data_IF_046486718596
#
_entry.id   IF_046486718596
#
_cell.length_a   1.000
_cell.length_b   1.000
_cell.length_c   1.000
_cell.angle_alpha   90.00
_cell.angle_beta   90.00
_cell.angle_gamma   90.00
#
_symmetry.space_group_name_H-M   'P 1'
#
loop_
_entity.id
_entity.type
_entity.pdbx_description
1 polymer ?
#
# COMPACT_ATOMS: atom_id res chain seq x y z
N UNK A 1 -11.25 -35.14 1.52
CA UNK A 1 -10.00 -35.16 2.76
C UNK A 1 -9.06 -33.89 2.49
N UNK A 2 -9.65 -33.10 2.97
CA UNK A 2 -8.42 -32.00 3.32
C UNK A 2 -6.97 -31.87 3.64
N UNK A 3 -6.26 -31.70 2.70
CA UNK A 3 -4.42 -31.63 2.84
C UNK A 3 -4.32 -30.40 3.63
N UNK A 4 -4.86 -30.26 4.68
CA UNK A 4 -4.23 -28.66 5.47
C UNK A 4 -2.52 -28.80 5.47
N UNK A 5 -2.24 -27.15 5.08
CA UNK A 5 -1.32 -26.89 5.48
C UNK A 5 -0.16 -27.40 5.77
N UNK A 6 1.18 -27.82 5.04
CA UNK A 6 2.93 -27.84 5.12
C UNK A 6 2.95 -26.63 5.52
N UNK A 7 2.89 -26.11 7.09
CA UNK A 7 3.92 -25.34 7.66
C UNK A 7 5.34 -24.74 6.71
N UNK A 8 4.83 -24.04 6.22
CA UNK A 8 6.52 -22.95 5.73
C UNK A 8 7.56 -23.55 6.47
N UNK A 9 8.17 -24.62 7.25
CA UNK A 9 9.41 -25.05 8.07
C UNK A 9 10.52 -24.38 7.03
N UNK A 10 11.38 -23.20 6.78
CA UNK A 10 12.25 -23.05 6.49
C UNK A 10 12.46 -22.39 5.33
N UNK A 11 11.36 -21.43 4.71
CA UNK A 11 11.76 -20.13 3.90
C UNK A 11 12.26 -18.72 4.43
N UNK A 12 13.73 -18.74 4.46
CA UNK A 12 14.49 -17.25 4.51
C UNK A 12 13.21 -16.25 4.57
N UNK A 13 13.22 -15.28 5.77
CA UNK A 13 11.73 -14.70 6.15
C UNK A 13 11.84 -13.56 4.95
N UNK A 14 13.15 -13.10 4.63
CA UNK A 14 13.14 -12.62 2.95
C UNK A 14 12.52 -13.20 1.92
N UNK A 15 12.78 -14.70 1.62
CA UNK A 15 12.04 -15.14 0.74
C UNK A 15 10.73 -15.28 0.37
N UNK A 16 10.12 -15.16 2.16
CA UNK A 16 9.02 -15.33 2.47
C UNK A 16 8.20 -13.70 2.36
N UNK A 17 8.81 -12.65 2.19
CA UNK A 17 8.56 -11.29 1.98
C UNK A 17 8.49 -11.14 0.37
N UNK A 18 9.08 -11.72 -0.36
CA UNK A 18 9.36 -11.45 -1.88
C UNK A 18 8.30 -12.44 -2.03
N UNK A 19 8.21 -13.59 -1.86
CA UNK A 19 6.94 -14.24 -2.63
C UNK A 19 5.22 -13.72 -2.44
N UNK A 20 5.45 -12.92 -1.23
CA UNK A 20 4.10 -12.01 -1.21
C UNK A 20 4.34 -11.08 -1.91
N UNK A 21 4.90 -9.78 -1.61
CA UNK A 21 5.03 -8.63 -2.06
C UNK A 21 5.98 -8.35 -3.08
N UNK A 22 7.13 -8.85 -3.43
CA UNK A 22 8.59 -8.34 -3.99
C UNK A 22 8.39 -8.67 -5.21
N UNK A 23 7.19 -8.64 -5.92
CA UNK A 23 7.40 -7.84 -7.06
C UNK A 23 7.24 -6.08 -7.58
N UNK A 24 7.54 -5.40 -8.74
CA UNK A 24 6.85 -4.24 -9.01
C UNK A 24 5.48 -3.48 -8.30
N UNK A 25 4.74 -3.87 -8.43
CA UNK A 25 3.41 -3.57 -8.17
C UNK A 25 2.95 -3.14 -7.05
N UNK A 26 3.31 -4.56 -6.73
CA UNK A 26 2.87 -4.78 -4.69
C UNK A 26 2.85 -3.42 -4.02
N UNK A 27 4.04 -3.09 -3.83
CA UNK A 27 4.24 -2.12 -2.79
C UNK A 27 4.03 -0.53 -3.22
N UNK A 28 3.60 -0.51 -4.77
CA UNK A 28 3.25 0.60 -5.38
C UNK A 28 1.72 0.88 -5.46
N UNK A 29 1.26 -0.78 -5.11
CA UNK A 29 -0.63 -0.40 -4.83
C UNK A 29 -0.20 0.18 -3.60
N UNK A 30 -0.01 -0.55 -2.56
CA UNK A 30 0.17 -0.04 -1.37
C UNK A 30 0.03 1.20 -0.82
N UNK A 31 1.28 1.84 -1.53
CA UNK A 31 2.12 2.94 -1.41
C UNK A 31 0.84 4.21 -1.92
N UNK A 32 0.04 3.69 -3.00
CA UNK A 32 -0.94 4.67 -3.68
C UNK A 32 -2.47 4.67 -2.51
N UNK A 33 -2.59 3.75 -2.15
CA UNK A 33 -3.72 3.63 -0.55
C UNK A 33 -3.19 4.43 0.55
N UNK A 34 -1.70 4.30 0.67
CA UNK A 34 -1.42 4.77 2.19
C UNK A 34 -1.42 6.63 1.61
N UNK A 35 -0.46 6.83 0.79
CA UNK A 35 -0.03 8.41 0.29
C UNK A 35 -1.22 8.97 -0.33
N UNK A 36 -1.79 8.14 -1.40
CA UNK A 36 -3.04 9.22 -2.48
C UNK A 36 -4.34 8.87 -1.66
N UNK A 37 -4.91 7.63 -0.89
CA UNK A 37 -6.12 7.63 -0.38
C UNK A 37 -6.53 6.96 -1.24
N UNK A 38 -6.20 5.99 -2.43
CA UNK A 38 -6.61 5.38 -3.59
C UNK A 38 -7.43 4.28 -2.89
N UNK A 39 -8.91 4.18 -3.78
CA UNK A 39 -9.72 2.73 -2.71
C UNK A 39 -10.14 1.77 -3.92
N UNK A 40 -10.59 2.64 -5.28
CA UNK A 40 -10.79 2.00 -6.36
C UNK A 40 -10.16 1.95 -7.38
N UNK A 41 -10.60 0.51 -8.31
CA UNK A 41 -9.37 -0.24 -9.19
C UNK A 41 -9.38 1.04 -10.23
N UNK A 42 -9.89 1.70 -10.87
CA UNK A 42 -10.08 2.94 -11.88
C UNK A 42 -8.80 4.09 -11.34
N UNK A 43 -8.52 3.99 -9.85
CA UNK A 43 -8.13 5.14 -9.38
C UNK A 43 -6.25 4.63 -9.58
N UNK A 44 -5.92 3.30 -9.38
CA UNK A 44 -5.34 2.42 -9.49
C UNK A 44 -4.63 2.26 -10.96
N UNK A 45 -5.63 2.31 -12.23
CA UNK A 45 -5.25 2.09 -13.19
C UNK A 45 -4.56 3.74 -13.74
N UNK A 46 -5.21 4.68 -13.25
CA UNK A 46 -4.93 6.36 -13.42
C UNK A 46 -3.41 6.29 -12.40
N UNK A 47 -2.69 5.50 -12.35
CA UNK A 47 -1.54 5.67 -11.47
C UNK A 47 -0.70 6.52 -12.40
N UNK A 48 0.41 6.91 -12.21
CA UNK A 48 1.30 7.70 -13.53
C UNK A 48 2.55 6.41 -13.74
N UNK A 49 2.40 5.30 -13.00
CA UNK A 49 3.29 4.24 -13.38
C UNK A 49 2.02 3.36 -14.72
N UNK A 50 1.20 3.27 -15.02
CA UNK A 50 0.59 2.65 -15.82
C UNK A 50 0.86 1.46 -15.84
N UNK A 51 -0.21 1.11 -15.22
CA UNK A 51 -0.16 -0.81 -14.59
C UNK A 51 -1.06 -0.95 -15.38
N UNK A 52 -0.96 -2.16 -16.26
CA UNK A 52 -1.66 -2.76 -16.90
C UNK A 52 -3.18 -3.23 -16.45
N UNK A 53 -4.28 -3.32 -16.90
CA UNK A 53 -5.67 -4.19 -16.54
C UNK A 53 -5.30 -5.32 -15.96
N UNK A 54 -4.77 -6.13 -16.47
CA UNK A 54 -4.91 -7.65 -16.37
C UNK A 54 -3.50 -8.26 -14.93
N UNK A 55 -2.15 -6.84 -15.11
CA UNK A 55 -1.63 -7.38 -14.16
C UNK A 55 -1.73 -6.67 -12.82
N UNK A 56 -2.85 -5.29 -12.83
CA UNK A 56 -3.42 -4.72 -11.80
C UNK A 56 -3.94 -6.01 -11.06
N UNK A 57 -5.53 -6.48 -11.74
CA UNK A 57 -6.54 -7.43 -11.39
C UNK A 57 -5.35 -8.55 -10.80
N UNK A 58 -4.53 -9.21 -11.46
CA UNK A 58 -3.72 -10.07 -10.76
C UNK A 58 -3.24 -9.95 -9.61
N UNK A 59 -2.50 -8.30 -9.55
CA UNK A 59 -1.98 -7.72 -7.96
C UNK A 59 -3.02 -8.08 -7.06
N UNK A 60 -4.19 -7.27 -7.37
CA UNK A 60 -5.19 -7.39 -6.11
C UNK A 60 -5.87 -8.62 -5.53
N UNK A 61 -5.88 -9.33 -6.60
CA UNK A 61 -6.19 -10.81 -6.15
C UNK A 61 -5.51 -11.56 -5.30
N UNK A 62 -4.27 -11.65 -5.61
CA UNK A 62 -2.95 -11.82 -4.57
C UNK A 62 -2.69 -11.10 -3.25
N UNK A 63 -3.00 -10.20 -3.43
CA UNK A 63 -2.92 -9.07 -2.14
C UNK A 63 -3.82 -9.25 -1.39
N UNK A 64 -4.84 -9.79 -1.62
CA UNK A 64 -6.47 -10.12 -1.25
C UNK A 64 -6.31 -11.16 -0.43
N UNK A 65 -5.42 -12.50 -1.10
CA UNK A 65 -5.40 -13.71 -0.49
C UNK A 65 -4.31 -13.74 -0.03
N UNK A 66 -3.00 -13.14 -0.14
CA UNK A 66 -2.61 -12.87 0.66
C UNK A 66 -2.76 -12.28 2.69
N UNK A 67 -4.02 -11.68 2.09
CA UNK A 67 -4.46 -10.67 3.52
C UNK A 67 -3.73 -9.45 4.37
N UNK A 68 -3.05 -8.84 2.96
CA UNK A 68 -2.69 -7.22 3.02
C UNK A 68 -3.87 -6.34 2.71
N UNK A 69 -4.76 -6.76 1.76
CA UNK A 69 -5.72 -6.02 1.14
C UNK A 69 -7.28 -6.96 1.16
N UNK A 70 -8.24 -5.84 1.77
CA UNK A 70 -9.38 -6.66 1.70
C UNK A 70 -9.76 -5.67 0.91
N UNK A 71 -11.19 -6.70 0.37
CA UNK A 71 -12.06 -5.84 -0.92
C UNK A 71 -13.67 -6.27 -0.08
N UNK A 72 -14.24 -4.58 0.13
CA UNK A 72 -15.68 -4.13 0.69
C UNK A 72 -16.38 -3.69 -0.93
N UNK A 73 -17.88 -3.63 -1.16
CA UNK A 73 -18.67 -3.42 -1.53
C UNK A 73 -18.91 -1.98 -1.53
N UNK A 74 -18.90 -1.28 -1.74
CA UNK A 74 -19.29 0.39 -1.30
C UNK A 74 -20.38 0.40 -1.30
N UNK A 75 -20.97 0.75 0.01
CA UNK A 75 -22.75 1.30 0.42
C UNK A 75 -23.16 1.84 -0.21
N UNK A 76 -22.54 2.80 -0.94
CA UNK A 76 -22.94 4.28 -1.44
C UNK A 76 -22.67 4.03 -3.07
N UNK A 77 -22.02 3.51 -3.76
CA UNK A 77 -21.68 2.78 -5.31
C UNK A 77 -21.50 1.07 -5.52
N UNK A 78 -23.23 0.78 -5.25
CA UNK A 78 -22.97 -0.66 -5.72
C UNK A 78 -22.24 -1.34 -6.80
N UNK A 79 -21.56 -0.33 -7.79
CA UNK A 79 -21.35 -1.17 -8.99
C UNK A 79 -19.65 -1.29 -8.51
N UNK A 80 -19.09 -0.61 -7.44
CA UNK A 80 -17.26 -0.22 -6.85
C UNK A 80 -17.25 -1.31 -6.07
N UNK A 81 -16.17 -1.51 -5.88
CA UNK A 81 -15.30 -2.45 -4.69
C UNK A 81 -14.23 -1.05 -4.01
N UNK A 82 -14.43 -1.32 -2.62
CA UNK A 82 -13.32 -0.56 -2.28
C UNK A 82 -12.02 -1.55 -1.59
N UNK A 83 -10.79 -1.13 -1.91
CA UNK A 83 -9.88 -2.01 -1.73
C UNK A 83 -9.13 -1.47 -0.15
N UNK A 84 -9.15 -1.65 0.62
CA UNK A 84 -8.60 -1.12 1.86
C UNK A 84 -7.21 -2.28 2.56
N UNK A 85 -6.29 -1.46 3.73
CA UNK A 85 -5.28 -2.14 4.11
C UNK A 85 -6.20 -2.72 4.95
N UNK A 86 -5.50 -4.34 5.54
CA UNK A 86 -5.72 -4.91 6.41
C UNK A 86 -4.44 -4.49 7.89
N UNK A 87 -5.16 -5.18 8.82
CA UNK A 87 -3.66 -4.74 9.82
C UNK A 87 -2.11 -5.48 9.28
N UNK A 88 -2.27 -6.26 8.55
CA UNK A 88 -0.88 -7.02 8.52
C UNK A 88 -0.65 -6.36 6.76
N UNK A 89 -1.21 -5.77 5.76
CA UNK A 89 -1.09 -4.78 5.50
C UNK A 89 -0.58 -2.79 6.12
N UNK A 90 -1.34 -2.88 6.96
CA UNK A 90 -0.40 -1.64 7.99
C UNK A 90 0.97 -1.63 8.30
N UNK A 91 1.54 -2.93 8.83
CA UNK A 91 2.39 -3.39 8.89
C UNK A 91 3.03 -3.47 8.47
N UNK A 92 3.27 -3.11 6.77
CA UNK A 92 4.19 -2.83 5.49
C UNK A 92 4.75 -1.47 5.61
N UNK A 93 3.83 -0.73 6.13
CA UNK A 93 3.75 0.85 6.28
C UNK A 93 5.86 1.10 6.57
N UNK A 94 6.63 0.37 7.90
CA UNK A 94 7.49 0.89 8.21
C UNK A 94 8.81 0.71 6.82
N UNK A 95 8.20 -0.47 5.88
CA UNK A 95 9.07 -1.19 4.98
C UNK A 95 9.50 0.18 4.07
N UNK A 96 7.77 0.50 4.00
CA UNK A 96 7.46 1.27 2.88
C UNK A 96 8.71 2.91 2.57
N UNK A 97 8.56 3.49 3.87
CA UNK A 97 9.38 4.40 4.49
C UNK A 97 10.62 4.06 5.01
N UNK A 98 11.12 2.90 4.71
CA UNK A 98 12.54 2.74 4.98
C UNK A 98 13.27 2.30 3.40
N UNK A 99 11.90 2.17 2.66
CA UNK A 99 12.65 2.30 1.20
C UNK A 99 12.63 3.38 0.35
N UNK A 100 11.81 4.49 0.91
CA UNK A 100 11.79 5.61 0.53
C UNK A 100 12.98 6.07 1.12
N UNK A 101 13.32 6.18 2.39
CA UNK A 101 14.65 6.55 2.85
C UNK A 101 15.71 6.42 1.97
N UNK A 102 16.06 5.06 1.47
CA UNK A 102 17.16 4.16 1.06
C UNK A 102 17.35 5.17 -0.77
N UNK A 103 16.01 4.91 -1.15
CA UNK A 103 15.95 5.75 -2.82
C UNK A 103 16.37 6.96 -2.67
N UNK A 104 16.08 8.11 -1.52
CA UNK A 104 16.54 9.02 -1.44
C UNK A 104 17.83 8.95 -1.22
N UNK A 105 18.54 8.33 -0.43
CA UNK A 105 19.95 8.10 -0.86
C UNK A 105 20.86 8.04 -1.66
N UNK A 106 20.21 7.20 -2.94
CA UNK A 106 20.38 6.48 -3.59
C UNK A 106 20.29 7.25 -5.09
N UNK A 107 19.45 7.29 -4.93
CA UNK A 107 18.68 8.45 -6.52
C UNK A 107 19.68 9.64 -6.56
N UNK A 108 19.75 9.91 -7.65
CA UNK A 108 20.64 10.97 -8.01
C UNK A 108 20.11 12.39 -8.29
N UNK A 109 18.38 12.18 -8.61
CA UNK A 109 17.67 12.75 -8.98
C UNK A 109 15.87 12.24 -8.43
N UNK A 110 16.04 12.25 -6.77
CA UNK A 110 14.60 11.64 -6.17
C UNK A 110 13.70 13.00 -6.25
N UNK A 111 12.84 12.79 -7.02
CA UNK A 111 11.68 13.75 -7.48
C UNK A 111 10.68 13.65 -5.77
N UNK A 112 11.25 14.16 -5.11
CA UNK A 112 10.83 14.20 -3.01
C UNK A 112 9.44 14.87 -3.12
N UNK A 113 9.45 15.88 -4.03
CA UNK A 113 8.21 16.60 -4.46
C UNK A 113 7.19 16.53 -5.08
N UNK A 114 7.53 15.11 -6.19
CA UNK A 114 6.69 15.03 -7.15
C UNK A 114 5.46 14.13 -6.75
N UNK A 115 4.61 13.72 -7.15
CA UNK A 115 2.92 13.33 -7.37
C UNK A 115 3.79 11.30 -6.78
N UNK A 116 4.91 11.13 -6.66
CA UNK A 116 5.27 9.79 -6.13
C UNK A 116 4.36 9.75 -5.07
N UNK A 117 4.63 10.85 -3.99
CA UNK A 117 4.33 10.69 -2.54
C UNK A 117 3.33 11.75 -2.47
N UNK A 118 2.22 12.51 -3.02
CA UNK A 118 1.38 13.23 -2.69
C UNK A 118 0.55 12.81 -1.77
N UNK A 119 0.95 13.45 -0.65
CA UNK A 119 -0.39 13.43 0.73
C UNK A 119 0.79 11.89 1.72
N UNK A 120 1.64 12.02 1.47
CA UNK A 120 2.89 11.76 2.49
C UNK A 120 2.74 13.11 3.61
N UNK A 121 3.21 12.80 4.94
CA UNK A 121 2.92 13.93 6.00
C UNK A 121 4.52 14.57 5.52
N UNK A 122 4.10 16.18 6.27
CA UNK A 122 5.19 17.51 5.77
C UNK A 122 6.28 16.73 6.77
N UNK A 123 7.53 17.07 6.32
CA UNK A 123 8.72 16.52 6.95
C UNK A 123 9.14 15.34 6.67
N UNK A 124 8.43 14.39 5.75
CA UNK A 124 8.36 12.82 6.07
C UNK A 124 9.99 12.68 6.46
N UNK A 125 11.14 12.99 5.76
CA UNK A 125 12.41 12.25 5.59
C UNK A 125 12.96 12.41 7.26
N UNK A 126 12.82 14.21 7.53
CA UNK A 126 13.33 14.85 8.86
C UNK A 126 12.76 13.82 10.13
N UNK A 127 11.39 13.70 9.70
CA UNK A 127 10.39 12.50 10.45
C UNK A 127 10.58 11.04 11.19
N UNK A 128 10.82 10.70 9.47
CA UNK A 128 11.79 9.27 9.76
C UNK A 128 12.72 9.07 10.55
N UNK A 129 13.65 9.82 11.17
CA UNK A 129 15.04 9.80 11.63
C UNK A 129 14.51 10.28 13.59
N UNK A 130 13.45 11.62 13.25
CA UNK A 130 13.34 12.21 14.76
C UNK A 130 12.27 11.28 15.10
N UNK A 131 11.37 11.25 14.99
CA UNK A 131 9.91 11.24 15.40
C UNK A 131 8.81 9.79 14.78
N UNK A 132 9.77 8.56 14.39
CA UNK A 132 9.52 7.17 13.59
C UNK A 132 7.90 6.72 13.49
N UNK A 133 7.70 6.69 14.81
CA UNK A 133 6.01 6.43 15.63
C UNK A 133 5.34 7.31 15.55
N UNK A 134 5.59 8.44 15.82
CA UNK A 134 4.31 9.71 15.47
C UNK A 134 4.40 9.88 14.07
N UNK A 135 5.27 9.74 13.06
CA UNK A 135 5.09 9.35 11.44
C UNK A 135 3.97 8.24 11.21
N UNK A 136 4.50 6.86 11.65
CA UNK A 136 3.52 6.49 11.42
C UNK A 136 2.24 6.15 12.17
N UNK A 137 1.59 6.97 13.31
CA UNK A 137 0.87 6.79 13.58
C UNK A 137 -0.34 8.17 12.71
N UNK A 138 0.87 9.11 12.66
CA UNK A 138 -0.28 10.15 11.80
C UNK A 138 -0.78 9.54 10.37
N UNK A 139 0.08 8.70 9.62
CA UNK A 139 -0.29 7.89 8.30
C UNK A 139 -1.38 7.08 8.65
N UNK A 140 -1.28 6.36 9.89
CA UNK A 140 -2.81 5.39 10.16
C UNK A 140 -3.57 6.04 10.22
N UNK A 141 -3.29 7.21 11.23
CA UNK A 141 -4.77 7.88 11.53
C UNK A 141 -5.56 9.08 10.26
N UNK A 142 -4.61 9.19 9.45
CA UNK A 142 -5.35 9.72 7.71
C UNK A 142 -5.76 8.62 7.05
N UNK A 143 -5.96 7.42 7.18
CA UNK A 143 -6.32 6.73 6.75
C UNK A 143 -7.33 6.29 7.35
N UNK A 144 -7.71 6.44 8.29
CA UNK A 144 -8.89 6.38 9.19
C UNK A 144 -9.90 7.27 9.09
N UNK A 145 -9.44 8.26 8.90
CA UNK A 145 -10.25 9.71 8.59
C UNK A 145 -11.01 9.73 7.61
N UNK A 146 -10.38 9.05 6.30
CA UNK A 146 -10.90 8.95 4.97
C UNK A 146 -11.91 7.77 5.04
N UNK A 147 -13.09 7.59 5.86
CA UNK A 147 -13.67 6.38 5.50
C UNK A 147 -15.23 7.39 4.87
N UNK A 148 -15.20 7.42 3.88
CA UNK A 148 -16.12 7.71 2.80
C UNK A 148 -16.53 9.02 2.54
N UNK A 149 -15.54 9.73 2.69
CA UNK A 149 -15.57 11.54 2.33
C UNK A 149 -15.87 12.09 0.73
N UNK A 150 -16.95 10.92 0.41
CA UNK A 150 -17.75 11.32 -0.71
C UNK A 150 -19.24 11.03 -0.33
N UNK A 151 -19.41 12.12 1.10
CA UNK A 151 -20.77 12.13 1.51
C UNK A 151 -20.44 13.44 1.01
N UNK A 152 -21.07 14.34 -0.02
CA UNK A 152 -22.28 15.53 -0.55
C UNK A 152 -22.23 15.56 -1.87
N UNK A 153 -23.49 15.69 -2.18
CA UNK A 153 -24.29 16.20 -3.69
C UNK A 153 -23.87 15.38 -4.63
#
# INVERSE_FOLDING_TARGET
MTKRKELNSGKCPVTYALDIFGDKWSLIILRDIIFKGKKYYGEFLSSPEKISTNILASRLLKLEAEGLLSKIQDTHNLSKYIYQLTHKGEDLIPVLLDMIEWSVKYDNQPDINSNIINGAPDNLLTRLHTDREGLIHEILSNMSEHPSQDLKH
#
